data_IF_540666963147
#
_entry.id   IF_540666963147
#
_cell.length_a   1.000
_cell.length_b   1.000
_cell.length_c   1.000
_cell.angle_alpha   90.00
_cell.angle_beta   90.00
_cell.angle_gamma   90.00
#
_symmetry.space_group_name_H-M   'P 1'
#
loop_
_entity.id
_entity.type
_entity.pdbx_description
1 polymer ?
#
# COMPACT_ATOMS: atom_id res chain seq x y z
N UNK A 1 -0.49 32.01 28.87
CA UNK A 1 -0.38 31.42 28.26
C UNK A 1 -0.80 31.41 26.95
N UNK A 2 -0.11 31.14 25.90
CA UNK A 2 -0.97 31.09 24.62
C UNK A 2 -1.24 29.49 23.92
N UNK A 3 -2.56 29.66 24.13
CA UNK A 3 -3.41 29.02 24.06
C UNK A 3 -3.48 28.44 22.50
N UNK A 4 -3.27 26.80 22.60
CA UNK A 4 -3.63 25.76 21.50
C UNK A 4 -4.20 26.65 20.12
N UNK A 5 -4.10 27.87 19.80
CA UNK A 5 -4.23 28.25 18.75
C UNK A 5 -3.95 27.60 17.47
N UNK A 6 -4.45 27.37 16.06
CA UNK A 6 -4.08 26.99 15.03
C UNK A 6 -3.47 28.08 14.33
N UNK A 7 -2.16 27.74 14.20
CA UNK A 7 -0.99 28.74 13.21
C UNK A 7 -0.82 28.04 11.92
N UNK A 8 -0.93 28.89 10.94
CA UNK A 8 -0.59 28.62 9.57
C UNK A 8 0.62 28.44 9.45
N UNK A 9 0.68 27.19 9.46
CA UNK A 9 2.52 26.48 9.27
C UNK A 9 1.84 26.01 7.85
N UNK A 10 3.29 26.48 7.00
CA UNK A 10 2.71 26.35 5.23
C UNK A 10 3.62 24.01 5.68
N UNK A 11 2.68 23.55 5.69
CA UNK A 11 3.17 22.15 5.85
C UNK A 11 3.19 21.59 4.31
N UNK A 12 2.13 21.86 3.54
CA UNK A 12 2.12 21.22 2.35
C UNK A 12 3.53 21.38 1.42
N UNK A 13 3.56 22.73 1.28
CA UNK A 13 5.07 23.03 0.27
C UNK A 13 6.13 22.31 0.16
N UNK A 14 6.39 22.24 1.79
CA UNK A 14 7.77 21.40 1.78
C UNK A 14 7.42 20.04 1.82
N UNK A 15 6.54 19.81 1.98
CA UNK A 15 6.72 18.21 2.46
C UNK A 15 5.50 17.41 1.20
N UNK A 16 5.47 18.48 0.22
CA UNK A 16 4.83 17.18 -1.20
C UNK A 16 5.62 16.54 -1.74
N UNK A 17 6.67 16.59 -1.46
CA UNK A 17 7.49 15.47 -2.35
C UNK A 17 7.53 13.93 -1.65
N UNK A 18 7.65 14.35 -0.57
CA UNK A 18 7.59 13.03 0.71
C UNK A 18 6.08 12.17 0.65
N UNK A 19 5.21 13.30 0.45
CA UNK A 19 3.43 12.55 0.21
C UNK A 19 3.66 11.96 -1.02
N UNK A 20 4.53 12.29 -2.20
CA UNK A 20 4.27 11.85 -3.70
C UNK A 20 5.28 10.67 -3.91
N UNK A 21 6.45 10.75 -2.54
CA UNK A 21 7.32 9.57 -2.85
C UNK A 21 6.66 8.21 -2.38
N UNK A 22 5.80 8.57 -0.86
CA UNK A 22 4.89 7.44 -0.29
C UNK A 22 3.63 7.09 -1.20
N UNK A 23 3.28 7.86 -2.72
CA UNK A 23 2.22 7.27 -3.29
C UNK A 23 2.54 6.36 -4.34
N UNK A 24 4.18 6.81 -4.46
CA UNK A 24 5.03 6.18 -5.83
C UNK A 24 5.35 4.76 -4.84
N UNK A 25 5.94 4.39 -3.54
CA UNK A 25 6.44 3.67 -3.08
C UNK A 25 5.11 2.73 -2.61
N UNK A 26 3.66 3.15 -2.48
CA UNK A 26 2.65 2.52 -2.09
C UNK A 26 2.52 1.57 -3.51
N UNK A 27 2.00 2.07 -4.67
CA UNK A 27 1.92 1.36 -5.69
C UNK A 27 3.09 0.61 -6.58
N UNK A 28 4.06 0.64 -5.62
CA UNK A 28 4.99 -0.64 -6.18
C UNK A 28 4.95 -1.88 -5.08
N UNK A 29 4.40 -1.50 -3.78
CA UNK A 29 4.56 -2.66 -2.86
C UNK A 29 3.44 -2.93 -3.30
N UNK A 30 1.81 -2.56 -3.47
CA UNK A 30 0.91 -3.20 -3.84
C UNK A 30 1.28 -4.48 -5.27
N UNK A 31 2.18 -3.78 -6.06
CA UNK A 31 2.08 -4.02 -7.26
C UNK A 31 3.00 -5.63 -7.15
N UNK A 32 4.72 -5.54 -6.15
CA UNK A 32 5.07 -6.65 -5.87
C UNK A 32 4.32 -7.29 -4.65
N UNK A 33 3.18 -7.11 -3.90
CA UNK A 33 2.40 -8.20 -2.91
C UNK A 33 1.59 -8.89 -4.11
N UNK A 34 1.15 -8.47 -5.10
CA UNK A 34 0.57 -9.14 -5.82
C UNK A 34 1.25 -10.28 -6.31
N UNK A 35 2.23 -10.06 -7.10
CA UNK A 35 3.26 -11.32 -7.30
C UNK A 35 3.34 -12.41 -6.21
N UNK A 36 3.73 -11.86 -4.76
CA UNK A 36 4.38 -12.42 -3.78
C UNK A 36 2.73 -13.47 -3.12
N UNK A 37 1.71 -13.48 -3.27
CA UNK A 37 0.75 -13.60 -2.81
C UNK A 37 0.14 -15.30 -4.07
N UNK A 38 0.90 -14.89 -4.88
CA UNK A 38 0.50 -16.10 -6.28
C UNK A 38 1.54 -16.82 -6.26
N UNK A 39 2.80 -17.10 -5.39
CA UNK A 39 3.29 -17.98 -4.84
C UNK A 39 2.87 -18.89 -4.82
N UNK A 40 3.60 -20.37 -5.40
CA UNK A 40 2.47 -21.79 -5.07
C UNK A 40 2.20 -22.27 -3.82
N UNK A 41 3.52 -21.39 -2.46
CA UNK A 41 3.52 -21.36 -1.04
C UNK A 41 2.61 -20.73 -0.21
N UNK A 42 2.45 -19.47 -0.65
CA UNK A 42 1.60 -18.07 -0.36
C UNK A 42 -0.19 -18.84 -0.84
N UNK A 43 -0.12 -19.49 -1.90
CA UNK A 43 -1.61 -19.88 -2.30
C UNK A 43 -1.99 -20.83 -1.51
N UNK A 44 -1.67 -21.83 -0.67
CA UNK A 44 -2.05 -22.50 0.04
C UNK A 44 -2.07 -22.10 1.64
N UNK A 45 -1.61 -20.75 1.76
CA UNK A 45 -1.97 -20.08 3.19
C UNK A 45 -3.60 -19.83 3.50
N UNK A 46 -4.14 -20.59 4.10
CA UNK A 46 -5.34 -20.30 4.46
C UNK A 46 -5.50 -18.62 4.85
N UNK A 47 -4.86 -17.65 5.53
CA UNK A 47 -4.47 -16.40 5.66
C UNK A 47 -4.72 -15.54 4.10
N UNK A 48 -4.16 -16.58 2.94
CA UNK A 48 -4.31 -15.63 1.95
C UNK A 48 -5.86 -15.44 1.49
N UNK A 49 -6.52 -13.52 1.42
CA UNK A 49 -7.39 -13.70 1.13
C UNK A 49 -7.94 -14.03 -0.54
N UNK A 50 -6.93 -13.85 -1.57
CA UNK A 50 -6.84 -13.84 -2.66
C UNK A 50 -6.40 -15.00 -3.52
N UNK A 51 -6.09 -16.20 -2.23
CA UNK A 51 -6.19 -17.47 -3.09
C UNK A 51 -6.80 -18.48 -3.96
N UNK A 52 -8.48 -18.29 -3.87
CA UNK A 52 -9.71 -18.64 -4.15
C UNK A 52 -9.58 -18.03 -5.43
N UNK A 53 -9.47 -16.59 -5.05
CA UNK A 53 -9.61 -15.63 -7.18
C UNK A 53 -7.79 -15.92 -7.86
N UNK A 54 -7.28 -16.17 -7.14
CA UNK A 54 -5.44 -16.24 -7.63
C UNK A 54 -5.81 -17.58 -8.60
N UNK A 55 -6.52 -18.85 -7.81
CA UNK A 55 -6.60 -20.21 -8.30
C UNK A 55 -7.61 -20.54 -9.46
N UNK A 56 -8.57 -19.19 -9.74
CA UNK A 56 -9.21 -18.62 -10.81
C UNK A 56 -8.73 -18.23 -12.07
N UNK A 57 -7.88 -17.63 -11.45
CA UNK A 57 -7.29 -16.80 -12.85
C UNK A 57 -6.22 -18.14 -13.48
N UNK A 58 -5.25 -18.82 -12.55
CA UNK A 58 -4.68 -19.88 -12.87
C UNK A 58 -5.40 -21.05 -14.10
N UNK A 59 -6.35 -21.21 -13.26
CA UNK A 59 -7.18 -22.00 -14.40
C UNK A 59 -8.10 -21.50 -15.30
N UNK A 60 -8.11 -20.14 -15.95
CA UNK A 60 -8.33 -19.81 -17.14
C UNK A 60 -7.19 -19.80 -17.72
#
# INVERSE_FOLDING_TARGET
MFGLRKWPTPMAAPLWPFAFASVVTFFGVVKAQGFAVATPDAIKDPRNPYAAQLVKQEAH
#
